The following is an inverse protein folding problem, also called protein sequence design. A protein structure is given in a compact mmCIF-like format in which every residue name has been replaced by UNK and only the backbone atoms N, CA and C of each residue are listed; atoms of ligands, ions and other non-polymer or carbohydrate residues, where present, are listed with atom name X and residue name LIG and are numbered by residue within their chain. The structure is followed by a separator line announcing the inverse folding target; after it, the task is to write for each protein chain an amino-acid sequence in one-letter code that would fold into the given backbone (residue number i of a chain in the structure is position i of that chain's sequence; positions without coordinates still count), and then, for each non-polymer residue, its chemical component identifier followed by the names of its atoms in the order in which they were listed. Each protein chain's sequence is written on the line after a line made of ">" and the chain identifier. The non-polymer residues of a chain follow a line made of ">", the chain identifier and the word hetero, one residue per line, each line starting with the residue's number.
data_IF_561303049875
#
_entry.id   IF_561303049875
#
_cell.length_a   1.000
_cell.length_b   1.000
_cell.length_c   1.000
_cell.angle_alpha   90.00
_cell.angle_beta   90.00
_cell.angle_gamma   90.00
#
_symmetry.space_group_name_H-M   'P 1'
#
loop_
_entity.id
_entity.type
_entity.pdbx_description
1 polymer ?
#
# COMPACT_ATOMS: atom_id res chain seq x y z
N UNK A 1 -7.43 18.66 -23.79
CA UNK A 1 -6.37 18.45 -23.06
C UNK A 1 -5.70 17.11 -22.66
N UNK A 2 -4.65 16.41 -23.24
CA UNK A 2 -4.86 15.01 -22.14
C UNK A 2 -5.08 14.95 -21.22
N UNK A 3 -5.80 13.97 -20.88
CA UNK A 3 -5.83 13.90 -19.11
C UNK A 3 -4.73 12.63 -18.58
N UNK A 4 -3.84 13.13 -18.30
CA UNK A 4 -2.63 12.02 -17.99
C UNK A 4 -3.10 10.75 -16.81
N UNK A 5 -2.73 9.76 -17.35
CA UNK A 5 -3.19 8.57 -16.27
C UNK A 5 -2.30 9.15 -14.90
N UNK A 6 -2.77 8.65 -13.32
CA UNK A 6 -1.82 8.85 -12.76
C UNK A 6 -0.54 7.44 -13.07
N UNK A 7 0.45 8.88 -13.12
CA UNK A 7 1.92 7.92 -12.77
C UNK A 7 1.81 7.21 -11.40
N UNK A 8 2.41 6.29 -11.71
CA UNK A 8 2.57 5.09 -10.84
C UNK A 8 3.82 4.34 -10.71
N UNK A 9 4.56 4.00 -10.11
CA UNK A 9 5.80 2.85 -10.13
C UNK A 9 5.78 2.59 -8.66
N UNK A 10 6.36 1.04 -8.75
CA UNK A 10 6.37 0.31 -7.95
C UNK A 10 8.15 0.22 -7.24
N UNK A 11 7.80 0.72 -5.56
CA UNK A 11 9.81 0.59 -5.14
C UNK A 11 9.55 -0.66 -4.48
N UNK A 12 10.51 -1.54 -4.32
CA UNK A 12 10.84 -2.71 -3.19
C UNK A 12 11.19 -1.71 -1.98
N UNK A 13 10.47 -1.99 -0.95
CA UNK A 13 11.30 -1.60 0.33
C UNK A 13 12.54 -1.63 0.99
N UNK A 14 13.09 -2.80 0.10
CA UNK A 14 14.38 -3.17 1.07
C UNK A 14 15.25 -2.12 0.07
N UNK A 15 14.79 -1.58 -1.36
CA UNK A 15 15.66 -0.80 -2.41
C UNK A 15 15.43 0.73 -1.57
N UNK A 16 14.17 0.93 -1.38
CA UNK A 16 13.71 2.19 -0.50
C UNK A 16 14.55 2.50 0.43
N UNK A 17 15.26 1.81 1.40
CA UNK A 17 15.64 1.48 2.51
C UNK A 17 17.62 1.95 2.37
N UNK A 18 17.77 1.61 0.92
CA UNK A 18 18.74 1.61 0.66
C UNK A 18 18.88 3.44 -0.56
N UNK A 19 18.41 3.99 -0.78
CA UNK A 19 18.16 5.03 -1.53
C UNK A 19 17.21 5.53 -2.39
N UNK A 20 16.78 4.56 -3.14
CA UNK A 20 15.20 4.80 -3.82
C UNK A 20 14.36 5.57 -3.17
N UNK A 21 14.30 5.31 -1.77
CA UNK A 21 13.11 6.34 -1.45
C UNK A 21 13.09 8.27 -1.82
N UNK A 22 14.41 8.20 -2.02
CA UNK A 22 14.95 9.45 -3.07
C UNK A 22 13.88 10.41 -4.05
N UNK A 23 13.42 9.34 -4.52
CA UNK A 23 12.43 9.46 -5.58
C UNK A 23 11.09 9.83 -5.41
N UNK A 24 10.60 9.43 -3.77
CA UNK A 24 9.63 10.15 -3.45
C UNK A 24 9.49 11.63 -2.96
N UNK A 25 8.37 12.35 -3.16
CA UNK A 25 8.12 13.62 -3.04
C UNK A 25 7.54 14.17 -2.11
N UNK A 26 7.15 15.36 -1.69
CA UNK A 26 6.21 15.45 -0.51
C UNK A 26 4.77 15.38 -1.46
N UNK A 27 5.13 15.41 -2.74
CA UNK A 27 3.79 15.79 -3.38
C UNK A 27 3.13 14.05 -3.87
N UNK A 28 3.84 13.16 -3.65
CA UNK A 28 2.84 11.85 -3.42
C UNK A 28 2.80 11.54 -2.77
N UNK A 29 1.92 10.27 -2.96
CA UNK A 29 0.81 9.43 -2.41
C UNK A 29 2.07 7.90 -2.26
N UNK A 30 1.71 7.62 -0.99
CA UNK A 30 2.71 6.25 -0.62
C UNK A 30 1.38 5.53 -0.24
N UNK A 31 0.90 4.13 -1.56
CA UNK A 31 0.37 2.89 -0.77
C UNK A 31 1.59 1.87 -0.40
N UNK A 32 1.56 1.57 0.68
CA UNK A 32 2.22 0.47 1.26
C UNK A 32 1.21 -0.69 1.66
N UNK A 33 1.83 -1.53 1.22
CA UNK A 33 0.71 -3.18 1.44
C UNK A 33 1.65 -4.26 1.89
N UNK A 34 0.88 -4.67 2.90
CA UNK A 34 1.21 -5.82 3.88
C UNK A 34 0.40 -6.07 4.71
N UNK A 35 0.33 -7.91 4.47
CA UNK A 35 -0.79 -8.07 5.27
C UNK A 35 -0.98 -8.41 6.68
N UNK A 36 -0.28 -8.72 7.00
CA UNK A 36 0.04 -8.31 8.40
C UNK A 36 0.27 -7.20 9.07
N UNK A 37 0.72 -6.18 8.37
CA UNK A 37 0.80 -4.68 8.63
C UNK A 37 1.97 -4.58 9.30
N UNK A 38 2.88 -5.83 9.71
CA UNK A 38 4.16 -5.37 10.56
C UNK A 38 5.60 -5.91 10.19
N UNK A 39 5.46 -5.68 8.49
CA UNK A 39 6.91 -5.89 7.59
C UNK A 39 7.70 -5.05 8.29
N UNK A 40 8.93 -5.38 8.68
CA UNK A 40 10.15 -4.40 9.08
C UNK A 40 10.42 -3.75 8.11
N UNK A 41 10.39 -3.61 6.99
CA UNK A 41 11.23 -3.05 5.76
C UNK A 41 10.22 -1.86 5.67
N UNK A 42 8.67 -2.27 5.71
CA UNK A 42 7.71 -1.00 5.41
C UNK A 42 7.85 -0.38 6.79
N UNK A 43 7.66 -1.00 7.64
CA UNK A 43 7.70 -0.23 8.87
C UNK A 43 8.67 0.74 9.57
N UNK A 44 10.35 0.48 8.74
CA UNK A 44 11.15 1.31 8.71
C UNK A 44 11.35 2.45 8.16
N UNK A 45 10.27 2.48 6.99
CA UNK A 45 10.31 3.45 6.01
C UNK A 45 9.49 4.78 6.72
N UNK A 46 8.64 4.30 7.34
CA UNK A 46 7.35 5.44 8.27
C UNK A 46 7.93 6.35 8.25
N UNK A 47 8.81 6.65 9.09
CA UNK A 47 9.38 7.88 10.10
C UNK A 47 9.67 8.71 9.24
N UNK A 48 10.15 8.03 7.83
CA UNK A 48 10.80 9.37 6.66
C UNK A 48 9.67 9.68 6.24
N UNK A 49 9.05 9.00 5.67
CA UNK A 49 7.70 9.10 5.04
C UNK A 49 6.95 10.40 6.06
N UNK A 50 6.81 10.37 6.97
CA UNK A 50 5.96 11.16 7.80
C UNK A 50 6.70 12.49 8.32
N UNK A 51 8.19 12.21 8.55
CA UNK A 51 9.20 13.61 8.43
C UNK A 51 8.61 14.30 6.79
N UNK A 52 8.89 13.71 5.83
CA UNK A 52 8.65 14.50 4.68
C UNK A 52 7.13 15.10 4.53
N UNK A 53 5.99 14.56 5.32
CA UNK A 53 4.69 14.72 4.67
C UNK A 53 3.89 14.24 4.09
N UNK A 54 4.57 12.93 3.60
CA UNK A 54 4.24 12.14 2.43
C UNK A 54 2.74 11.65 2.80
N UNK A 55 1.72 11.71 2.02
CA UNK A 55 0.56 10.87 2.64
C UNK A 55 0.60 9.54 2.12
N UNK A 56 0.43 8.98 3.70
CA UNK A 56 0.50 7.56 3.91
C UNK A 56 -1.05 6.31 3.85
N UNK A 57 -0.89 5.83 2.33
CA UNK A 57 -2.22 4.69 3.02
C UNK A 57 -1.66 3.40 2.91
N UNK A 58 -2.27 2.58 4.02
CA UNK A 58 -1.74 1.13 4.11
C UNK A 58 -3.04 0.42 3.85
N UNK A 59 -2.77 -0.50 3.47
CA UNK A 59 -3.67 -2.22 2.94
C UNK A 59 -3.22 -3.10 3.73
N UNK A 60 -3.83 -3.19 4.50
CA UNK A 60 -3.11 -4.74 5.43
C UNK A 60 -4.69 -5.45 6.25
N UNK A 61 -4.34 -6.56 6.46
CA UNK A 61 -5.42 -7.33 6.65
C UNK A 61 -6.04 -7.59 8.03
N UNK A 62 -5.06 -6.28 8.89
CA UNK A 62 -5.33 -6.25 10.60
C UNK A 62 -5.22 -4.55 10.56
N UNK A 63 -6.45 -4.13 11.02
CA UNK A 63 -6.57 -2.32 11.44
C UNK A 63 -5.54 -2.07 12.22
N UNK A 64 -5.55 -3.33 13.41
CA UNK A 64 -5.02 -2.63 14.40
C UNK A 64 -3.12 -3.00 14.79
N UNK A 65 -2.67 -3.17 13.05
CA UNK A 65 -1.30 -3.16 13.20
C UNK A 65 -0.45 -1.73 13.07
N UNK A 66 0.63 -2.19 13.43
CA UNK A 66 1.79 -0.64 13.82
C UNK A 66 1.33 0.27 11.91
N UNK A 67 1.26 -0.67 10.91
CA UNK A 67 1.48 -0.14 9.56
C UNK A 67 -0.33 0.41 9.42
N UNK A 68 -1.09 0.04 9.79
CA UNK A 68 -2.26 0.42 9.72
C UNK A 68 -3.14 1.66 11.14
N UNK A 69 -2.21 1.40 12.31
CA UNK A 69 -2.62 2.88 13.05
C UNK A 69 -1.61 3.99 12.95
N UNK A 70 -0.87 4.31 12.41
CA UNK A 70 0.32 5.10 11.97
C UNK A 70 -0.18 5.46 10.34
N UNK A 71 -0.62 4.85 9.62
CA UNK A 71 -1.12 5.33 7.88
C UNK A 71 -2.13 6.52 7.99
N UNK A 72 -1.83 7.48 7.81
CA UNK A 72 -3.57 8.59 7.21
C UNK A 72 -4.88 8.10 6.63
N UNK A 73 -4.49 7.13 5.97
CA UNK A 73 -6.15 6.06 5.26
C UNK A 73 -5.53 4.74 5.02
N UNK A 74 -6.66 3.54 6.38
CA UNK A 74 -6.27 2.46 6.19
C UNK A 74 -7.41 1.91 5.04
N UNK A 75 -6.80 0.92 4.24
CA UNK A 75 -7.51 0.10 3.79
C UNK A 75 -7.91 -1.23 3.97
N UNK A 76 -8.58 -1.91 4.75
CA UNK A 76 -8.70 -2.81 5.04
C UNK A 76 -9.02 -4.20 4.72
N UNK A 77 -8.04 -5.55 3.79
CA UNK A 77 -8.21 -6.27 3.41
C UNK A 77 -8.32 -7.88 4.11
N UNK A 78 -8.98 -7.76 5.38
CA UNK A 78 -9.09 -8.43 5.72
C UNK A 78 -9.87 -9.92 5.15
N UNK A 79 -9.20 -10.97 5.33
CA UNK A 79 -9.68 -12.22 4.99
C UNK A 79 -10.62 -13.04 6.36
N UNK A 80 -11.40 -14.07 6.13
CA UNK A 80 -12.31 -14.93 7.33
C UNK A 80 -10.56 -15.90 7.43
N UNK A 81 -10.47 -16.54 5.81
CA UNK A 81 -9.73 -17.58 6.15
C UNK A 81 -8.43 -17.89 4.85
N UNK A 82 -7.33 -18.09 4.77
CA UNK A 82 -6.56 -18.34 3.76
C UNK A 82 -6.59 -20.03 3.12
N UNK A 83 -6.52 -19.92 1.87
CA UNK A 83 -7.20 -21.45 0.89
C UNK A 83 -5.38 -22.29 1.07
N UNK A 84 -4.57 -21.91 1.38
CA UNK A 84 -3.59 -22.93 2.03
C UNK A 84 -3.59 -23.25 2.93
N UNK A 85 -3.38 -24.81 3.26
CA UNK A 85 -4.09 -25.50 4.47
C UNK A 85 -2.78 -25.23 5.86
N UNK A 86 -1.71 -24.88 4.74
CA UNK A 86 -0.21 -25.03 5.72
C UNK A 86 -0.03 -23.75 6.07
N UNK A 87 -0.95 -22.44 5.11
CA UNK A 87 -0.42 -20.82 5.51
C UNK A 87 0.88 -20.47 5.40
N UNK A 88 1.76 -21.39 4.45
CA UNK A 88 2.96 -21.21 4.09
C UNK A 88 2.82 -19.98 2.96
N UNK A 89 1.85 -20.44 2.29
CA UNK A 89 1.61 -19.06 0.99
C UNK A 89 0.44 -18.29 0.85
N UNK A 90 0.60 -16.98 0.81
CA UNK A 90 -0.96 -16.26 0.85
C UNK A 90 -1.90 -16.19 -0.50
N UNK A 91 -2.97 -16.49 -0.24
CA UNK A 91 -3.66 -17.29 -1.04
C UNK A 91 -4.93 -16.02 -1.69
N UNK A 92 -5.87 -16.22 -0.36
CA UNK A 92 -7.17 -15.16 -0.77
C UNK A 92 -6.93 -13.79 -0.09
N UNK A 93 -5.35 -13.46 1.09
CA UNK A 93 -5.82 -12.19 1.21
C UNK A 93 -4.42 -11.48 -0.21
N UNK A 94 -4.23 -12.18 -1.08
CA UNK A 94 -3.50 -11.56 -2.19
C UNK A 94 -4.90 -11.86 -3.36
N UNK A 95 -5.09 -12.44 -3.52
CA UNK A 95 -6.53 -11.62 -4.12
C UNK A 95 -7.29 -10.86 -3.45
N UNK A 96 -7.54 -10.61 -2.81
CA UNK A 96 -8.29 -9.16 -1.83
C UNK A 96 -7.49 -7.78 -2.40
N UNK A 97 -6.15 -8.30 -1.64
CA UNK A 97 -5.35 -7.17 -2.60
C UNK A 97 -5.51 -7.03 -3.84
N UNK A 98 -5.48 -8.00 -4.60
CA UNK A 98 -5.58 -7.72 -6.12
C UNK A 98 -6.63 -7.03 -6.79
N UNK A 99 -8.16 -7.77 -6.45
CA UNK A 99 -9.31 -6.75 -6.20
C UNK A 99 -9.58 -5.42 -6.13
N UNK A 100 -9.03 -5.10 -4.50
CA UNK A 100 -8.93 -3.81 -3.85
C UNK A 100 -8.79 -2.61 -5.03
N UNK A 101 -6.80 -3.21 -5.17
CA UNK A 101 -5.91 -2.56 -6.54
C UNK A 101 -7.03 -1.91 -7.21
N UNK A 102 -7.67 -3.36 -8.06
CA UNK A 102 -8.93 -2.86 -9.15
C UNK A 102 -9.92 -1.82 -9.16
N UNK A 103 -9.97 -2.26 -7.51
CA UNK A 103 -11.54 -1.44 -7.35
C UNK A 103 -11.24 0.08 -7.06
N UNK A 104 -9.81 0.42 -7.06
CA UNK A 104 -9.54 1.63 -6.44
C UNK A 104 -9.16 2.35 -8.10
N UNK A 105 -7.96 1.38 -8.79
CA UNK A 105 -8.21 1.44 -10.05
C UNK A 105 -9.33 2.42 -10.58
N UNK A 106 -10.58 1.38 -11.12
CA UNK A 106 -11.62 2.13 -11.48
C UNK A 106 -12.37 3.32 -11.25
N UNK A 107 -12.24 3.08 -9.71
CA UNK A 107 -12.96 4.21 -9.03
C UNK A 107 -12.35 5.39 -9.03
N UNK A 108 -10.69 5.28 -9.39
CA UNK A 108 -9.99 6.92 -9.97
C UNK A 108 -10.67 7.22 -11.26
N UNK A 109 -10.81 6.28 -12.18
CA UNK A 109 -11.09 6.57 -13.74
C UNK A 109 -12.30 6.84 -13.88
N UNK A 110 -13.22 6.58 -12.90
CA UNK A 110 -15.16 6.88 -12.82
C UNK A 110 -14.71 8.28 -12.81
N UNK A 111 -14.04 8.91 -11.41
CA UNK A 111 -14.07 10.16 -10.69
C UNK A 111 -13.13 11.19 -11.55
N UNK A 112 -12.31 10.72 -12.38
CA UNK A 112 -11.64 11.86 -13.54
C UNK A 112 -12.54 11.82 -14.90
N UNK A 113 -13.92 11.11 -14.50
CA UNK A 113 -14.40 11.15 -16.43
C UNK A 113 -12.92 10.45 -17.22
N UNK A 114 -12.13 9.54 -16.88
CA UNK A 114 -11.59 8.76 -17.91
C UNK A 114 -12.69 7.80 -18.95
#
# INVERSE_FOLDING_TARGET
>A
MPVLAPLLFFIHPTEASHGDLGMVTSQDIVLAISNSGETSEILSLIPILKRQKILLIAMSGNPKSNMGEVADIHLCIKVPEEACPLGLAPTASTTATLVMGDALAVALLKKRRF
#
